data_IF_595613250824
#
_entry.id   IF_595613250824
#
_cell.length_a   1.000
_cell.length_b   1.000
_cell.length_c   1.000
_cell.angle_alpha   90.00
_cell.angle_beta   90.00
_cell.angle_gamma   90.00
#
_symmetry.space_group_name_H-M   'P 1'
#
loop_
_entity.id
_entity.type
_entity.pdbx_description
1 polymer ?
#
# COMPACT_ATOMS: atom_id res chain seq x y z
N UNK A 1 41.99 -26.40 21.68
CA UNK A 1 41.53 -25.32 20.85
C UNK A 1 39.99 -25.30 20.61
N UNK A 2 39.42 -24.89 21.53
CA UNK A 2 37.66 -24.86 21.31
C UNK A 2 37.22 -24.12 20.43
N UNK A 3 36.05 -24.06 20.03
CA UNK A 3 35.08 -23.35 19.02
C UNK A 3 34.31 -22.15 20.09
N UNK A 4 34.84 -22.08 21.46
CA UNK A 4 34.09 -21.37 21.97
C UNK A 4 34.36 -20.65 22.59
N UNK A 5 35.37 -19.60 22.05
CA UNK A 5 36.32 -18.25 22.50
C UNK A 5 36.08 -17.28 21.40
N UNK A 6 35.07 -17.29 20.56
CA UNK A 6 34.86 -16.37 19.91
C UNK A 6 33.69 -15.04 20.14
N UNK A 7 33.15 -15.51 21.51
CA UNK A 7 32.07 -14.80 22.13
C UNK A 7 32.22 -13.93 23.20
N UNK A 8 33.85 -13.20 23.13
CA UNK A 8 34.19 -12.37 24.02
C UNK A 8 34.86 -10.99 23.54
N UNK A 9 34.31 -11.06 22.12
CA UNK A 9 34.74 -9.51 21.49
C UNK A 9 33.87 -8.67 22.16
N UNK A 10 34.43 -8.00 22.80
CA UNK A 10 33.92 -6.52 23.86
C UNK A 10 33.67 -5.23 22.32
N UNK A 11 32.59 -4.96 22.23
CA UNK A 11 31.91 -3.40 22.43
C UNK A 11 31.91 -2.66 23.00
N UNK A 12 33.14 -2.34 23.58
CA UNK A 12 33.29 -1.29 24.04
C UNK A 12 32.63 -0.07 23.20
N UNK A 13 31.08 0.80 23.75
CA UNK A 13 30.99 1.85 22.76
C UNK A 13 31.48 2.69 23.92
N UNK A 14 32.12 3.66 23.65
CA UNK A 14 32.97 5.13 24.42
C UNK A 14 32.01 5.60 24.66
N UNK A 15 32.09 6.68 26.28
CA UNK A 15 30.88 7.16 26.66
C UNK A 15 30.70 8.53 25.74
N UNK A 16 29.21 8.37 25.62
CA UNK A 16 28.95 9.62 24.72
C UNK A 16 28.16 10.20 26.43
N UNK A 17 28.74 11.20 26.16
CA UNK A 17 28.90 12.55 27.85
C UNK A 17 27.34 12.68 27.62
N UNK A 18 26.33 12.15 28.97
CA UNK A 18 24.89 12.73 28.83
C UNK A 18 24.70 14.30 29.44
N UNK A 19 24.90 15.62 28.83
CA UNK A 19 24.71 16.98 29.46
C UNK A 19 24.04 16.42 30.61
N UNK A 20 24.14 16.85 31.58
CA UNK A 20 23.26 17.21 33.50
C UNK A 20 22.51 18.00 32.41
N UNK A 21 21.54 17.47 33.27
CA UNK A 21 19.95 18.23 32.95
C UNK A 21 20.18 19.21 34.38
N UNK A 22 20.20 20.74 33.91
CA UNK A 22 19.90 21.43 35.12
C UNK A 22 18.74 21.50 35.46
N UNK A 23 18.51 21.22 37.24
CA UNK A 23 17.29 21.57 37.47
C UNK A 23 17.17 22.94 37.54
N UNK A 24 15.88 23.71 36.70
CA UNK A 24 15.76 24.88 36.64
C UNK A 24 14.19 25.29 36.56
N UNK A 25 13.55 25.38 37.80
CA UNK A 25 12.06 26.43 37.57
C UNK A 25 10.66 25.58 37.28
N UNK A 26 10.72 25.00 38.16
CA UNK A 26 8.62 25.58 37.83
C UNK A 26 8.12 26.24 37.57
N UNK A 27 7.80 26.33 36.34
CA UNK A 27 6.62 27.36 35.83
C UNK A 27 5.70 26.65 35.28
N UNK A 28 3.99 26.68 36.02
CA UNK A 28 2.90 26.25 35.39
C UNK A 28 2.42 27.24 34.43
N UNK A 29 3.08 27.33 32.96
CA UNK A 29 2.86 27.98 32.25
C UNK A 29 1.47 27.16 31.38
N UNK A 30 0.00 27.30 31.50
CA UNK A 30 -0.59 26.71 30.27
C UNK A 30 -0.82 27.15 29.20
N UNK A 31 0.21 26.50 28.65
CA UNK A 31 0.77 26.36 26.80
C UNK A 31 -0.72 26.04 26.39
N UNK A 32 -1.48 26.36 25.65
CA UNK A 32 -2.16 26.25 25.04
C UNK A 32 -1.51 25.43 23.98
N UNK A 33 -1.95 24.17 24.29
CA UNK A 33 -1.71 23.08 22.80
C UNK A 33 -2.38 23.76 21.93
N UNK A 34 -2.33 24.54 20.73
CA UNK A 34 -2.96 25.02 19.49
C UNK A 34 -2.51 23.44 19.32
N UNK A 35 -3.98 22.55 19.13
CA UNK A 35 -3.35 21.42 18.05
C UNK A 35 -3.79 22.15 16.82
N UNK A 36 -2.87 22.83 16.06
CA UNK A 36 -2.64 22.89 14.65
C UNK A 36 -2.83 21.35 14.03
N UNK A 37 -4.15 21.68 13.65
CA UNK A 37 -4.83 20.74 12.73
C UNK A 37 -3.80 20.79 11.54
N UNK A 38 -3.30 19.82 11.50
CA UNK A 38 -2.24 20.01 10.18
C UNK A 38 -3.27 19.87 8.76
N UNK A 39 -4.03 20.89 8.46
CA UNK A 39 -4.84 21.00 7.31
C UNK A 39 -4.09 20.36 6.01
N UNK A 40 -4.20 19.35 5.48
CA UNK A 40 -3.70 18.38 4.49
C UNK A 40 -3.70 18.99 3.51
N UNK A 41 -3.17 19.62 2.88
CA UNK A 41 -3.83 20.99 1.64
C UNK A 41 -4.21 19.81 0.81
N UNK A 42 -5.03 20.55 0.42
CA UNK A 42 -6.43 19.13 -0.40
C UNK A 42 -5.91 19.77 -1.87
N UNK A 43 -5.15 20.62 -2.56
CA UNK A 43 -4.90 21.24 -3.74
C UNK A 43 -3.96 20.41 -4.84
N UNK A 44 -3.87 19.00 -4.55
CA UNK A 44 -2.78 18.21 -5.29
C UNK A 44 -3.11 17.57 -6.58
N UNK A 45 -4.51 17.88 -7.04
CA UNK A 45 -5.42 16.79 -7.86
C UNK A 45 -5.58 16.76 -9.12
N UNK A 46 -4.76 17.07 -9.74
CA UNK A 46 -4.90 17.69 -11.06
C UNK A 46 -3.37 17.22 -12.35
N UNK A 47 -2.73 16.58 -11.44
CA UNK A 47 -1.28 16.64 -12.18
C UNK A 47 -0.22 15.14 -11.82
N UNK A 48 -1.18 13.40 -11.78
CA UNK A 48 -0.30 12.56 -11.50
C UNK A 48 -0.94 11.67 -12.89
N UNK A 49 -1.40 12.07 -13.96
CA UNK A 49 -2.07 10.96 -15.36
C UNK A 49 -0.82 10.82 -15.99
N UNK A 50 0.82 11.36 -15.91
CA UNK A 50 1.86 11.71 -17.39
C UNK A 50 3.03 10.66 -16.75
N UNK A 51 3.54 10.72 -15.75
CA UNK A 51 4.54 9.55 -15.29
C UNK A 51 3.97 8.63 -14.28
N UNK A 52 3.22 7.58 -14.71
CA UNK A 52 2.99 6.23 -13.69
C UNK A 52 3.82 4.87 -14.56
N UNK A 53 5.48 5.24 -14.99
CA UNK A 53 6.27 4.20 -15.32
C UNK A 53 6.41 3.25 -14.18
N UNK A 54 6.57 1.98 -14.33
CA UNK A 54 6.25 0.92 -13.33
C UNK A 54 7.60 -0.21 -13.11
N UNK A 55 8.30 0.23 -11.76
CA UNK A 55 9.28 -0.51 -11.12
C UNK A 55 9.03 -1.45 -10.45
N UNK A 56 8.10 -1.87 -10.51
CA UNK A 56 7.61 -2.72 -9.69
C UNK A 56 7.19 -4.58 -10.00
N UNK A 57 7.10 -4.54 -11.37
CA UNK A 57 6.19 -5.31 -12.52
C UNK A 57 7.60 -6.55 -12.50
N UNK A 58 8.98 -6.65 -12.15
CA UNK A 58 9.82 -7.69 -12.05
C UNK A 58 9.70 -8.80 -10.87
N UNK A 59 8.92 -8.42 -9.81
CA UNK A 59 9.03 -9.15 -8.51
C UNK A 59 8.24 -10.35 -8.22
N UNK A 60 7.37 -10.52 -9.34
CA UNK A 60 5.94 -11.51 -8.96
C UNK A 60 5.31 -12.13 -9.79
N UNK A 61 5.90 -13.45 -9.70
CA UNK A 61 5.31 -14.69 -10.70
C UNK A 61 4.39 -15.43 -10.05
N UNK A 62 3.33 -15.35 -9.87
CA UNK A 62 2.18 -16.47 -9.28
C UNK A 62 1.78 -17.46 -10.25
N UNK A 63 2.50 -18.51 -9.28
CA UNK A 63 2.20 -19.97 -10.03
C UNK A 63 0.96 -20.21 -9.07
N UNK A 64 -0.26 -20.32 -9.42
CA UNK A 64 -1.57 -20.50 -9.13
C UNK A 64 -1.73 -21.72 -9.52
N UNK A 65 -1.80 -23.16 -8.80
CA UNK A 65 -2.47 -24.57 -8.82
C UNK A 65 -4.19 -24.47 -8.84
N UNK A 66 -4.96 -24.99 -10.00
CA UNK A 66 -5.64 -24.59 -10.66
C UNK A 66 -6.96 -26.03 -9.56
N UNK A 67 -7.89 -25.96 -8.84
CA UNK A 67 -8.37 -27.09 -8.48
C UNK A 67 -9.81 -26.90 -8.70
N UNK A 68 -10.65 -27.63 -9.65
CA UNK A 68 -12.01 -27.31 -9.68
C UNK A 68 -13.03 -27.87 -8.91
N UNK A 69 -13.88 -26.97 -8.42
CA UNK A 69 -14.63 -27.43 -7.72
C UNK A 69 -16.50 -27.02 -8.39
N UNK A 70 -17.44 -27.43 -8.53
CA UNK A 70 -18.83 -26.86 -8.90
C UNK A 70 -19.76 -26.29 -8.53
N UNK A 71 -20.51 -25.17 -9.03
CA UNK A 71 -20.75 -24.23 -8.05
C UNK A 71 -22.72 -24.89 -8.35
N UNK A 72 -23.45 -24.99 -6.92
CA UNK A 72 -25.07 -24.92 -7.01
C UNK A 72 -25.39 -23.18 -7.53
N UNK A 73 -26.44 -23.25 -7.03
CA UNK A 73 -26.74 -21.84 -7.61
C UNK A 73 -27.45 -21.39 -6.90
N UNK A 74 -27.66 -19.54 -6.73
CA UNK A 74 -28.55 -19.05 -6.36
C UNK A 74 -28.36 -17.65 -6.80
N UNK A 75 -29.49 -17.06 -7.49
CA UNK A 75 -29.44 -15.61 -8.52
C UNK A 75 -29.59 -14.36 -7.77
N UNK A 76 -28.61 -13.98 -6.84
CA UNK A 76 -28.81 -12.52 -6.70
C UNK A 76 -28.37 -11.74 -7.73
N UNK A 77 -29.23 -9.88 -7.92
CA UNK A 77 -29.01 -9.36 -8.97
C UNK A 77 -27.71 -8.97 -8.77
N UNK A 78 -26.75 -9.35 -9.53
CA UNK A 78 -25.38 -8.98 -9.12
C UNK A 78 -25.40 -7.63 -10.32
N UNK A 79 -25.03 -6.32 -9.83
CA UNK A 79 -24.67 -4.90 -10.49
C UNK A 79 -23.28 -5.72 -10.62
N UNK A 80 -23.43 -5.73 -12.08
CA UNK A 80 -22.02 -5.43 -12.78
C UNK A 80 -21.22 -4.55 -12.84
N UNK A 81 -20.73 -4.33 -11.68
CA UNK A 81 -19.17 -3.43 -11.34
C UNK A 81 -18.47 -4.09 -11.67
N UNK A 82 -17.32 -4.02 -12.60
CA UNK A 82 -16.16 -4.77 -12.87
C UNK A 82 -15.02 -4.47 -11.44
N UNK A 83 -15.25 -5.60 -10.45
CA UNK A 83 -14.50 -5.37 -9.63
C UNK A 83 -12.92 -5.42 -10.60
N UNK A 84 -12.37 -4.71 -9.65
CA UNK A 84 -10.62 -5.19 -9.74
C UNK A 84 -10.20 -6.02 -9.11
N UNK A 85 -9.25 -6.90 -9.81
CA UNK A 85 -8.97 -8.20 -8.75
C UNK A 85 -8.46 -7.52 -7.58
N UNK A 86 -8.33 -8.02 -6.63
CA UNK A 86 -8.11 -7.30 -5.18
C UNK A 86 -6.42 -7.64 -5.09
N UNK A 87 -5.36 -7.74 -6.23
CA UNK A 87 -4.30 -7.57 -6.11
C UNK A 87 -3.73 -6.25 -6.81
N UNK A 88 -4.88 -6.02 -8.03
CA UNK A 88 -4.79 -4.99 -8.71
C UNK A 88 -5.09 -3.98 -7.53
N UNK A 89 -5.75 -3.87 -6.78
CA UNK A 89 -6.57 -2.78 -5.74
C UNK A 89 -5.67 -2.87 -5.23
N UNK A 90 -4.38 -3.36 -4.42
CA UNK A 90 -3.44 -3.34 -3.19
C UNK A 90 -2.35 -2.68 -3.82
N UNK A 91 -2.16 -2.94 -5.29
CA UNK A 91 -1.13 -2.68 -5.94
C UNK A 91 -1.12 -1.12 -6.55
N UNK A 92 -2.22 -0.78 -6.82
CA UNK A 92 -2.58 0.45 -6.99
C UNK A 92 -2.74 1.64 -5.85
N UNK A 93 -3.12 1.02 -4.41
CA UNK A 93 -2.81 1.57 -3.68
C UNK A 93 -2.05 2.08 -2.73
N UNK A 94 -0.69 1.17 -2.72
CA UNK A 94 0.04 1.25 -2.43
C UNK A 94 1.10 2.22 -2.95
N UNK A 95 0.92 2.34 -4.67
CA UNK A 95 2.00 3.24 -5.61
C UNK A 95 1.21 4.57 -5.03
N UNK A 96 -0.08 4.39 -4.84
CA UNK A 96 -1.18 5.84 -4.45
C UNK A 96 -0.43 6.46 -2.94
N UNK A 97 -0.11 5.49 -2.31
CA UNK A 97 0.08 6.13 -0.68
C UNK A 97 1.86 6.63 -0.61
N UNK A 98 2.86 6.05 -1.05
CA UNK A 98 3.77 6.36 -1.79
C UNK A 98 3.73 7.23 -2.28
N UNK A 99 2.65 8.17 -3.30
CA UNK A 99 2.93 8.93 -4.28
C UNK A 99 2.49 9.91 -3.36
N UNK A 100 1.90 9.80 -2.13
CA UNK A 100 1.27 10.75 -1.23
C UNK A 100 2.44 11.08 -0.30
N UNK A 101 3.08 10.04 0.66
CA UNK A 101 4.35 10.29 0.92
C UNK A 101 5.30 11.29 0.23
N UNK A 102 5.64 11.42 -1.03
CA UNK A 102 6.49 11.78 -1.79
C UNK A 102 6.45 13.31 -2.11
N UNK A 103 5.09 13.91 -1.93
CA UNK A 103 4.62 14.96 -1.94
C UNK A 103 4.40 15.60 -1.00
N UNK A 104 3.72 15.39 0.14
CA UNK A 104 3.34 15.56 1.05
C UNK A 104 4.18 16.03 2.12
N UNK A 105 5.49 14.84 2.41
CA UNK A 105 6.26 14.86 3.59
C UNK A 105 7.83 15.47 3.52
N UNK A 106 8.50 16.38 3.44
CA UNK A 106 9.28 16.62 3.71
C UNK A 106 10.65 15.40 3.95
N UNK A 107 10.07 14.71 4.98
CA UNK A 107 10.65 13.54 5.89
C UNK A 107 10.98 12.31 4.89
N UNK A 108 11.91 11.96 4.39
CA UNK A 108 12.17 10.90 3.31
C UNK A 108 12.05 9.47 4.45
N UNK A 109 12.14 9.35 5.51
CA UNK A 109 12.11 8.19 6.57
C UNK A 109 10.61 7.58 6.44
N UNK A 110 9.60 8.33 6.84
CA UNK A 110 8.20 7.41 6.93
C UNK A 110 8.17 7.15 4.98
N UNK A 111 8.81 7.44 4.31
CA UNK A 111 8.42 6.74 3.08
C UNK A 111 9.53 5.57 3.15
N UNK A 112 10.33 5.84 3.66
CA UNK A 112 11.75 4.96 3.21
C UNK A 112 10.78 3.17 4.45
N UNK A 113 10.27 3.72 5.97
CA UNK A 113 9.95 2.93 6.40
C UNK A 113 8.31 2.29 5.66
N UNK A 114 7.74 3.05 4.93
CA UNK A 114 6.64 2.53 4.24
C UNK A 114 7.23 1.06 3.50
N UNK A 115 7.81 1.82 2.70
CA UNK A 115 8.32 0.65 2.19
C UNK A 115 9.11 -0.68 2.62
N UNK A 116 9.66 -0.75 3.58
CA UNK A 116 10.36 -1.39 4.44
C UNK A 116 9.38 -2.64 5.45
N UNK A 117 8.23 -2.04 5.23
CA UNK A 117 7.07 -2.77 5.74
C UNK A 117 6.53 -3.77 4.72
N UNK A 118 6.01 -2.91 3.72
CA UNK A 118 5.36 -3.54 2.38
C UNK A 118 6.47 -4.72 2.02
N UNK A 119 7.88 -4.84 2.13
CA UNK A 119 8.90 -5.56 1.39
C UNK A 119 8.69 -6.70 2.62
N UNK A 120 9.11 -6.02 3.77
CA UNK A 120 8.67 -7.43 4.73
C UNK A 120 7.54 -7.95 5.08
N UNK A 121 6.05 -7.51 4.93
CA UNK A 121 5.04 -8.23 4.39
C UNK A 121 5.27 -9.36 3.49
N UNK A 122 6.01 -8.82 2.17
CA UNK A 122 5.74 -9.72 0.84
C UNK A 122 6.93 -10.57 1.41
N UNK A 123 7.62 -10.52 2.10
CA UNK A 123 8.71 -11.71 2.64
C UNK A 123 8.51 -12.91 3.06
N UNK A 124 7.56 -12.01 4.37
CA UNK A 124 7.14 -12.90 5.06
C UNK A 124 5.57 -13.84 4.71
N UNK A 125 4.94 -13.47 3.90
CA UNK A 125 3.81 -13.84 3.11
C UNK A 125 4.60 -15.12 2.13
N UNK A 126 5.76 -14.68 1.82
CA UNK A 126 6.63 -15.87 0.73
C UNK A 126 7.14 -17.15 1.71
N UNK A 127 7.56 -16.77 3.13
CA UNK A 127 7.67 -18.04 3.71
C UNK A 127 6.80 -18.30 4.19
N UNK A 128 5.42 -18.22 3.91
CA UNK A 128 4.14 -19.51 4.54
C UNK A 128 3.88 -18.54 5.78
N UNK A 129 4.17 -17.56 6.40
CA UNK A 129 3.64 -16.96 7.73
C UNK A 129 2.35 -16.83 7.88
N UNK A 130 1.21 -17.91 8.72
CA UNK A 130 -0.47 -17.57 8.97
C UNK A 130 -0.35 -15.83 8.86
N UNK A 131 0.15 -15.25 9.72
CA UNK A 131 -0.14 -13.68 9.58
C UNK A 131 -0.34 -12.35 8.68
N UNK A 132 0.27 -13.37 7.82
CA UNK A 132 0.46 -12.35 6.33
C UNK A 132 -0.45 -13.01 5.08
N UNK A 133 -0.90 -13.98 5.89
CA UNK A 133 -2.01 -14.42 4.58
C UNK A 133 -3.38 -14.25 4.94
N UNK A 134 -4.13 -13.35 4.14
CA UNK A 134 -3.54 -13.19 2.95
C UNK A 134 -3.11 -11.87 2.86
N UNK A 135 -2.10 -11.85 2.21
CA UNK A 135 -1.05 -10.37 1.71
C UNK A 135 -1.68 -9.66 2.29
N UNK A 136 -2.82 -8.91 0.87
CA UNK A 136 -3.43 -7.49 1.01
C UNK A 136 -3.99 -7.16 3.00
N UNK A 137 -4.88 -7.54 3.46
CA UNK A 137 -5.08 -7.01 5.26
C UNK A 137 -3.35 -7.32 5.37
N UNK A 138 -2.59 -8.15 5.56
CA UNK A 138 -1.29 -7.86 6.11
C UNK A 138 -0.10 -6.46 6.00
N UNK A 139 -0.48 -6.36 4.78
CA UNK A 139 -0.27 -5.12 4.38
C UNK A 139 -0.62 -3.36 4.70
N UNK A 140 -1.88 -3.88 5.01
CA UNK A 140 -2.87 -2.89 4.56
C UNK A 140 -2.93 -2.30 6.15
N UNK A 141 -3.18 -3.23 7.17
CA UNK A 141 -3.12 -3.31 8.29
C UNK A 141 -1.26 -2.95 9.08
N UNK A 142 -0.49 -2.86 8.35
CA UNK A 142 1.22 -3.12 9.47
C UNK A 142 1.06 -1.12 8.47
N UNK A 143 0.60 -1.11 7.27
CA UNK A 143 1.09 0.12 6.85
C UNK A 143 0.36 1.26 6.93
N UNK A 144 -0.77 1.10 8.02
CA UNK A 144 -1.66 2.06 8.48
C UNK A 144 -0.98 2.54 9.63
N UNK A 145 -0.16 1.48 10.29
CA UNK A 145 0.40 2.00 11.64
C UNK A 145 1.88 2.72 11.52
N UNK A 146 2.75 2.56 10.02
CA UNK A 146 3.82 3.23 10.01
C UNK A 146 3.55 4.66 8.96
N UNK A 147 2.20 4.55 8.77
CA UNK A 147 1.86 5.96 7.90
C UNK A 147 1.36 6.72 8.42
N UNK A 148 0.85 8.08 8.67
CA UNK A 148 -0.25 8.91 9.18
C UNK A 148 -1.08 8.42 9.05
N UNK A 149 -2.43 8.75 9.96
CA UNK A 149 -3.92 8.77 9.04
C UNK A 149 -4.36 9.71 8.63
N UNK A 150 -3.33 10.94 7.91
CA UNK A 150 -3.43 11.97 7.51
C UNK A 150 -3.09 11.12 5.99
N UNK A 151 -2.21 10.73 5.46
CA UNK A 151 -2.00 10.25 4.39
C UNK A 151 -2.41 9.02 3.84
N UNK A 152 -3.05 8.00 4.80
CA UNK A 152 -3.72 6.91 5.06
C UNK A 152 -5.35 7.78 4.51
N UNK A 153 -5.72 8.31 4.99
CA UNK A 153 -6.90 9.12 4.28
C UNK A 153 -7.17 9.55 3.33
N UNK A 154 -6.20 10.48 2.90
CA UNK A 154 -5.68 10.77 1.51
C UNK A 154 -5.05 9.52 0.23
N UNK A 155 -5.06 8.58 0.61
CA UNK A 155 -4.58 7.56 -0.11
C UNK A 155 -5.98 7.25 -0.33
N UNK A 156 -7.24 6.76 0.48
CA UNK A 156 -8.42 6.15 0.34
C UNK A 156 -8.86 6.68 -0.77
N UNK A 157 -8.53 8.61 -0.19
CA UNK A 157 -9.62 9.16 -0.95
C UNK A 157 -9.72 9.31 -2.32
N UNK A 158 -7.75 9.09 -3.18
CA UNK A 158 -7.41 9.42 -4.49
C UNK A 158 -7.78 7.70 -4.83
N UNK A 159 -7.53 6.39 -4.49
CA UNK A 159 -8.72 5.47 -4.57
C UNK A 159 -9.62 5.04 -5.02
N UNK A 160 -10.50 5.91 -4.46
CA UNK A 160 -12.18 5.74 -4.45
C UNK A 160 -12.12 6.55 -5.74
N UNK A 161 -11.73 8.02 -6.09
CA UNK A 161 -11.36 8.54 -7.19
C UNK A 161 -11.12 7.86 -8.76
N UNK A 162 -9.93 6.88 -8.42
CA UNK A 162 -9.27 5.92 -9.54
C UNK A 162 -10.19 5.32 -9.54
N UNK A 163 -11.08 4.67 -8.75
CA UNK A 163 -11.97 3.05 -8.91
C UNK A 163 -13.14 3.94 -9.73
N UNK A 164 -13.64 5.42 -9.35
CA UNK A 164 -14.47 5.86 -10.09
C UNK A 164 -14.39 6.20 -11.50
N UNK A 165 -13.01 6.96 -11.83
CA UNK A 165 -13.22 7.19 -13.21
C UNK A 165 -12.93 6.16 -14.27
N UNK A 166 -12.13 4.44 -13.15
CA UNK A 166 -12.07 3.56 -14.27
C UNK A 166 -13.03 2.73 -14.54
N UNK A 167 -13.94 3.02 -13.94
CA UNK A 167 -15.53 2.30 -13.75
C UNK A 167 -16.15 3.12 -15.42
N UNK A 168 -16.09 4.43 -15.17
CA UNK A 168 -16.61 5.25 -15.87
C UNK A 168 -16.11 4.96 -17.54
N UNK A 169 -14.23 4.70 -17.34
CA UNK A 169 -14.02 4.40 -19.08
C UNK A 169 -13.69 2.89 -19.63
N UNK A 170 -14.52 1.99 -19.22
CA UNK A 170 -15.12 0.52 -19.54
C UNK A 170 -15.44 1.53 -21.14
N UNK A 171 -14.94 0.80 -22.20
CA UNK A 171 -15.62 1.42 -23.48
C UNK A 171 -16.60 0.06 -23.62
N UNK A 172 -17.86 1.12 -23.47
CA UNK A 172 -18.98 0.01 -23.86
C UNK A 172 -19.37 -0.14 -25.38
N UNK A 173 -19.03 -1.73 -25.39
CA UNK A 173 -19.13 -2.05 -26.62
C UNK A 173 -18.46 -1.99 -27.90
N UNK A 174 -17.20 -3.09 -27.63
CA UNK A 174 -16.95 -3.22 -29.50
C UNK A 174 -18.53 -3.26 -29.83
N UNK A 175 -19.08 -2.77 -31.00
CA UNK A 175 -20.28 -3.20 -32.17
C UNK A 175 -19.94 -4.74 -31.76
N UNK A 176 -20.48 -5.72 -31.61
CA UNK A 176 -20.95 -7.15 -32.27
C UNK A 176 -20.63 -7.44 -33.92
N UNK A 177 -20.10 -7.65 -34.38
CA UNK A 177 -19.20 -8.05 -35.50
C UNK A 177 -20.39 -9.21 -35.74
N UNK A 178 -21.93 -8.69 -36.33
CA UNK A 178 -22.67 -10.01 -36.72
C UNK A 178 -22.17 -10.98 -37.56
N UNK A 179 -21.66 -12.05 -37.31
CA UNK A 179 -20.75 -12.69 -38.22
C UNK A 179 -22.30 -13.17 -39.21
N UNK A 180 -22.46 -12.71 -40.06
CA UNK A 180 -23.52 -13.16 -41.39
C UNK A 180 -23.16 -14.64 -41.06
N UNK A 181 -24.02 -15.67 -41.12
CA UNK A 181 -24.47 -16.90 -41.67
C UNK A 181 -23.83 -17.28 -43.11
N UNK A 182 -22.74 -17.58 -43.44
CA UNK A 182 -22.44 -18.00 -44.66
C UNK A 182 -23.27 -19.09 -45.63
N UNK A 183 -24.18 -18.55 -46.32
CA UNK A 183 -25.38 -19.24 -47.06
C UNK A 183 -24.43 -20.17 -47.97
N UNK A 184 -23.64 -21.64 -47.86
CA UNK A 184 -23.61 -21.68 -49.06
C UNK A 184 -24.87 -22.05 -50.06
N UNK A 185 -24.01 -21.51 -51.32
CA UNK A 185 -24.57 -21.70 -52.59
C UNK A 185 -24.30 -23.12 -53.17
N UNK A 186 -25.43 -23.96 -53.81
CA UNK A 186 -25.17 -25.93 -54.40
C UNK A 186 -25.41 -25.39 -55.40
#
# INVERSE_FOLDING_TARGET
>A
MDQRELENAQFEIPGREVPVLGIGDDRPGQGLFQVERYSCRQDLFQNTHKNFSDPFTSLYNPATSTRKRAPSGTSQAKTNRPKLSSKMHLMVFIKIILKCLETDDPDPSVRLNAKRVIAECTKKNREGHPDYTPLEEAIERRLRFAVDDCHWNRAQTLMDHYIMMHSLKQPSGKPFKNKQPNFAQV
#
